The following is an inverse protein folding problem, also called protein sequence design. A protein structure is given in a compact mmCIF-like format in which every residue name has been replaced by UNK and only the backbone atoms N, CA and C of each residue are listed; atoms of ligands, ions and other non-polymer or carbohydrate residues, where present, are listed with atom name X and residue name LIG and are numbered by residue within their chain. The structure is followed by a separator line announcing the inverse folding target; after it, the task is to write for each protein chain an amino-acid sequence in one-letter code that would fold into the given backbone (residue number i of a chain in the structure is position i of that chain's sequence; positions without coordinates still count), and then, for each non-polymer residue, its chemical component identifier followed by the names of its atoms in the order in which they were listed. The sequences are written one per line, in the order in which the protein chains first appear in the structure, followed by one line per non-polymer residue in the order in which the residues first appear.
data_IF_213341066142
#
_entry.id   IF_213341066142
#
_cell.length_a   1.000
_cell.length_b   1.000
_cell.length_c   1.000
_cell.angle_alpha   90.00
_cell.angle_beta   90.00
_cell.angle_gamma   90.00
#
_symmetry.space_group_name_H-M   'P 1'
#
loop_
_entity.id
_entity.type
_entity.pdbx_description
1 polymer ?
#
# COMPACT_ATOMS: atom_id res chain seq x y z
N UNK A 1 -3.18 0.28 12.92
CA UNK A 1 -2.68 -0.16 11.79
C UNK A 1 -2.62 -1.03 10.61
N UNK A 2 -3.68 -1.80 10.20
CA UNK A 2 -4.36 -2.08 8.88
C UNK A 2 -4.72 -1.00 8.20
N UNK A 3 -5.31 -0.23 8.46
CA UNK A 3 -6.05 0.73 8.00
C UNK A 3 -4.96 2.06 7.78
N UNK A 4 -3.90 2.42 8.11
CA UNK A 4 -2.55 3.37 7.74
C UNK A 4 -1.55 2.57 6.69
N UNK A 5 -1.53 1.43 6.86
CA UNK A 5 -1.11 0.48 5.30
C UNK A 5 -2.14 0.42 4.72
N UNK A 6 -3.27 0.44 4.25
CA UNK A 6 -4.37 1.12 3.42
C UNK A 6 -3.98 2.20 2.88
N UNK A 7 -4.40 3.29 3.47
CA UNK A 7 -4.22 4.85 3.36
C UNK A 7 -2.72 4.87 2.73
N UNK A 8 -1.85 4.41 3.00
CA UNK A 8 -0.37 4.29 2.07
C UNK A 8 -0.65 4.11 1.03
N UNK A 9 -1.07 2.92 1.10
CA UNK A 9 -1.26 1.70 -0.36
C UNK A 9 -1.88 2.95 -1.45
N UNK A 10 -3.20 3.40 -0.89
CA UNK A 10 -4.07 3.73 -1.92
C UNK A 10 -3.18 5.39 -2.25
N UNK A 11 -2.35 5.93 -1.27
CA UNK A 11 -1.74 7.32 -1.87
C UNK A 11 -0.81 7.36 -2.82
N UNK A 12 0.08 5.51 -2.52
CA UNK A 12 1.11 5.62 -3.20
C UNK A 12 0.36 4.73 -4.62
N UNK A 13 -1.02 5.02 -5.15
CA UNK A 13 -1.41 4.31 -6.09
C UNK A 13 -1.15 1.93 -6.04
N UNK A 14 -0.83 1.52 -4.94
CA UNK A 14 -0.61 0.42 -4.99
C UNK A 14 1.12 0.02 -5.01
N UNK A 15 1.68 1.18 -4.56
CA UNK A 15 3.54 0.94 -4.79
C UNK A 15 3.73 0.57 -3.30
N UNK A 16 4.52 -0.41 -3.14
CA UNK A 16 5.40 -0.22 -2.04
C UNK A 16 6.42 0.32 -1.99
N UNK A 17 7.50 0.48 -3.06
CA UNK A 17 8.84 0.98 -3.23
C UNK A 17 8.83 1.90 -4.10
N UNK A 18 10.15 2.32 -3.79
CA UNK A 18 10.46 4.09 -4.28
C UNK A 18 10.14 5.08 -3.61
N UNK A 19 10.27 6.21 -4.48
CA UNK A 19 10.28 7.56 -3.98
C UNK A 19 8.86 7.91 -3.60
N UNK A 20 7.54 7.26 -3.94
CA UNK A 20 6.11 7.44 -4.23
C UNK A 20 5.56 6.20 -2.95
N UNK A 21 6.61 5.09 -2.73
CA UNK A 21 5.98 3.92 -2.43
C UNK A 21 5.68 3.77 -0.81
N UNK A 22 4.56 3.39 -0.77
CA UNK A 22 3.67 3.36 0.25
C UNK A 22 4.40 3.07 1.94
N UNK A 23 5.94 2.27 1.73
CA UNK A 23 6.66 2.31 2.95
C UNK A 23 7.41 3.31 2.71
N UNK A 24 7.90 4.24 2.13
CA UNK A 24 8.02 5.45 2.44
C UNK A 24 7.26 6.71 2.55
N UNK A 25 6.00 6.34 2.40
CA UNK A 25 4.89 7.34 2.69
C UNK A 25 4.52 7.40 4.66
N UNK A 26 4.75 5.69 5.37
CA UNK A 26 4.99 5.63 6.02
C UNK A 26 6.22 5.68 6.90
N UNK A 27 6.86 5.69 6.39
CA UNK A 27 8.66 6.06 6.76
C UNK A 27 9.20 4.39 7.67
N UNK A 28 8.86 3.74 6.90
CA UNK A 28 9.19 2.14 7.24
C UNK A 28 10.05 1.03 5.85
N UNK A 29 10.64 0.02 6.52
CA UNK A 29 11.24 -0.11 5.59
C UNK A 29 10.45 -1.12 4.40
N UNK A 30 10.37 -0.98 3.03
CA UNK A 30 9.53 -1.95 2.29
C UNK A 30 9.07 -3.21 2.47
N UNK A 31 10.69 -4.37 2.91
CA UNK A 31 10.32 -5.00 3.90
C UNK A 31 9.71 -5.69 4.41
N UNK A 32 9.90 -4.12 5.78
CA UNK A 32 8.45 -4.49 7.22
C UNK A 32 7.39 -4.50 6.58
N UNK A 33 7.01 -3.48 5.39
CA UNK A 33 6.19 -3.38 5.08
C UNK A 33 4.60 -4.00 4.74
N UNK A 34 6.14 -5.30 3.66
CA UNK A 34 5.52 -6.61 3.07
C UNK A 34 5.31 -7.53 4.18
N UNK A 35 5.96 -7.77 5.25
CA UNK A 35 5.91 -8.64 6.14
C UNK A 35 4.56 -8.46 7.06
N UNK A 36 4.26 -7.13 7.59
CA UNK A 36 3.08 -6.58 7.65
C UNK A 36 1.81 -6.85 6.74
N UNK A 37 1.89 -6.42 5.73
CA UNK A 37 1.04 -6.41 4.56
C UNK A 37 0.43 -8.27 4.68
N UNK A 38 1.63 -9.19 4.62
CA UNK A 38 1.44 -10.64 4.40
C UNK A 38 0.50 -11.20 5.82
N UNK A 39 0.74 -10.65 7.02
CA UNK A 39 0.32 -10.82 8.77
C UNK A 39 -0.80 -9.86 8.48
N UNK A 40 -1.26 -9.59 7.71
CA UNK A 40 -2.62 -8.74 8.09
C UNK A 40 -3.89 -9.09 6.89
N UNK A 41 -3.04 -10.09 5.72
CA UNK A 41 -3.75 -10.51 4.28
C UNK A 41 -4.07 -9.50 3.61
N UNK A 42 -3.40 -8.34 3.50
CA UNK A 42 -3.48 -7.12 2.27
C UNK A 42 -2.35 -7.66 1.56
N UNK A 43 -2.93 -8.26 0.58
CA UNK A 43 -2.14 -8.52 -0.79
C UNK A 43 -1.61 -7.08 -1.77
N UNK A 44 -0.57 -6.76 -2.04
CA UNK A 44 -0.34 -6.01 -3.01
C UNK A 44 -0.90 -6.22 -4.29
N UNK A 45 -1.55 -6.89 -4.30
CA UNK A 45 -2.13 -7.00 -5.63
C UNK A 45 -2.72 -5.75 -6.52
N UNK A 46 -2.07 -4.73 -7.08
CA UNK A 46 -2.78 -4.32 -8.23
C UNK A 46 -4.02 -3.70 -8.16
N UNK A 47 -3.72 -2.91 -7.05
CA UNK A 47 -5.40 -1.62 -6.74
C UNK A 47 -5.08 -0.65 -8.53
N UNK A 48 -5.15 -1.62 -9.87
CA UNK A 48 -4.98 -1.37 -10.62
C UNK A 48 -6.94 -1.03 -11.45
N UNK A 49 -7.56 -1.93 -10.61
CA UNK A 49 -9.13 -2.08 -10.55
C UNK A 49 -10.00 -0.85 -10.26
N UNK A 50 -10.08 0.10 -9.17
CA UNK A 50 -11.41 0.65 -8.09
C UNK A 50 -11.17 2.34 -8.87
N UNK A 51 -10.76 2.67 -10.10
CA UNK A 51 -11.01 3.82 -10.90
C UNK A 51 -12.34 3.28 -11.67
N UNK A 52 -12.99 2.61 -10.98
CA UNK A 52 -15.08 2.46 -12.10
C UNK A 52 -15.82 3.10 -10.60
N UNK A 53 -15.89 4.50 -11.30
CA UNK A 53 -17.13 5.35 -10.74
C UNK A 53 -16.87 6.58 -10.21
N UNK A 54 -16.07 7.86 -10.99
CA UNK A 54 -17.13 8.34 -11.66
C UNK A 54 -18.09 8.59 -11.30
N UNK A 55 -18.51 9.66 -10.51
CA UNK A 55 -18.92 10.75 -10.41
C UNK A 55 -19.28 11.70 -11.81
#
# INVERSE_FOLDING_TARGET
MRTHIRAALERSGGRIEGSLGAARLLGINPNTLRSRMRKLGLAATSHRAARSGGA
#
